data_IF_522328217379
#
_entry.id   IF_522328217379
#
_cell.length_a   1.000
_cell.length_b   1.000
_cell.length_c   1.000
_cell.angle_alpha   90.00
_cell.angle_beta   90.00
_cell.angle_gamma   90.00
#
_symmetry.space_group_name_H-M   'P 1'
#
loop_
_entity.id
_entity.type
_entity.pdbx_description
1 polymer ?
#
# COMPACT_ATOMS: atom_id res chain seq x y z
N UNK A 1 17.34 58.50 -48.88
CA UNK A 1 18.48 59.02 -48.75
C UNK A 1 19.12 59.01 -47.37
N UNK A 2 20.18 57.61 -47.70
CA UNK A 2 21.31 57.42 -46.56
C UNK A 2 21.00 57.53 -45.11
N UNK A 3 20.65 56.12 -44.42
CA UNK A 3 21.87 55.75 -43.81
C UNK A 3 22.07 56.09 -42.41
N UNK A 4 22.23 55.82 -41.18
CA UNK A 4 23.42 55.16 -40.41
C UNK A 4 23.16 53.85 -39.54
N UNK A 5 23.37 53.11 -39.52
CA UNK A 5 23.16 52.36 -38.21
C UNK A 5 24.42 52.57 -37.63
N UNK A 6 24.21 51.96 -36.25
CA UNK A 6 25.62 51.94 -35.03
C UNK A 6 24.91 49.80 -34.98
N UNK A 7 25.84 49.42 -35.22
CA UNK A 7 26.37 48.19 -34.68
C UNK A 7 27.08 48.62 -33.47
N UNK A 8 27.11 47.82 -32.17
CA UNK A 8 27.95 47.81 -31.23
C UNK A 8 28.23 46.23 -31.55
N UNK A 9 29.11 45.74 -31.33
CA UNK A 9 29.82 44.28 -31.58
C UNK A 9 30.42 44.07 -30.05
N UNK A 10 29.76 42.70 -30.03
CA UNK A 10 30.76 41.20 -29.13
C UNK A 10 31.58 41.76 -27.91
N UNK A 11 31.22 41.12 -26.85
CA UNK A 11 32.27 40.03 -26.00
C UNK A 11 32.03 38.60 -25.98
N UNK A 12 31.82 37.96 -26.61
CA UNK A 12 31.87 36.49 -26.12
C UNK A 12 33.42 36.04 -25.21
N UNK A 13 32.63 35.37 -24.26
CA UNK A 13 33.40 34.93 -22.99
C UNK A 13 33.15 33.37 -23.01
N UNK A 14 33.78 32.97 -23.68
CA UNK A 14 33.89 30.99 -24.82
C UNK A 14 34.65 30.91 -23.02
N UNK A 15 33.57 29.97 -21.74
CA UNK A 15 34.74 29.32 -20.84
C UNK A 15 34.36 28.18 -21.56
N UNK A 16 35.77 27.19 -21.90
CA UNK A 16 36.53 26.08 -21.71
C UNK A 16 35.74 25.13 -21.43
N UNK A 17 35.55 24.00 -22.52
CA UNK A 17 35.47 22.54 -22.20
C UNK A 17 36.61 22.20 -21.87
N UNK A 18 36.88 21.39 -20.78
CA UNK A 18 38.23 20.27 -20.61
C UNK A 18 37.53 19.02 -20.39
N UNK A 19 38.46 17.99 -21.03
CA UNK A 19 37.97 16.56 -21.14
C UNK A 19 38.75 15.64 -19.68
N UNK A 20 38.11 14.89 -19.85
CA UNK A 20 38.32 13.97 -18.29
C UNK A 20 39.36 14.50 -16.87
N UNK A 21 38.68 14.74 -16.34
CA UNK A 21 39.36 15.15 -14.37
C UNK A 21 38.84 14.85 -13.58
N UNK A 22 39.01 13.32 -13.31
CA UNK A 22 38.42 12.92 -11.98
C UNK A 22 39.02 13.32 -10.79
N UNK A 23 38.70 14.09 -9.78
CA UNK A 23 39.59 13.45 -8.41
C UNK A 23 38.99 12.62 -7.48
N UNK A 24 39.71 11.44 -7.29
CA UNK A 24 40.13 10.40 -6.60
C UNK A 24 39.55 10.09 -4.87
N UNK A 25 38.39 9.66 -4.75
CA UNK A 25 37.74 9.50 -3.41
C UNK A 25 39.23 8.98 -2.55
N UNK A 26 39.42 9.74 -1.17
CA UNK A 26 40.18 9.62 0.23
C UNK A 26 39.46 8.79 0.62
N UNK A 27 40.52 7.91 1.50
CA UNK A 27 39.74 6.86 2.19
C UNK A 27 38.96 6.72 3.29
N UNK A 28 38.05 7.13 3.83
CA UNK A 28 37.38 7.02 5.25
C UNK A 28 38.04 5.91 6.11
N UNK A 29 38.59 5.99 7.03
CA UNK A 29 38.79 5.22 8.67
C UNK A 29 37.53 5.01 8.96
N UNK A 30 37.39 3.92 9.06
CA UNK A 30 36.51 2.97 8.89
C UNK A 30 36.67 2.68 10.64
N UNK A 31 36.18 3.52 11.95
CA UNK A 31 36.59 2.75 13.42
C UNK A 31 35.34 1.51 13.22
N UNK A 32 36.09 0.69 13.93
CA UNK A 32 35.19 -0.46 13.85
C UNK A 32 34.60 -1.26 14.89
N UNK A 33 32.99 -1.77 14.89
CA UNK A 33 32.17 -1.81 15.83
C UNK A 33 32.52 -3.26 16.12
N UNK A 34 33.35 -3.82 17.41
CA UNK A 34 33.19 -5.33 17.40
C UNK A 34 31.88 -5.49 17.73
N UNK A 35 31.94 -7.20 17.54
CA UNK A 35 30.45 -8.19 18.04
C UNK A 35 30.40 -8.55 19.11
N UNK A 36 29.58 -8.01 20.20
CA UNK A 36 29.14 -9.03 21.56
C UNK A 36 28.64 -10.34 21.04
N UNK A 37 28.88 -11.17 21.80
CA UNK A 37 28.35 -12.74 21.94
C UNK A 37 27.22 -12.40 22.71
N UNK A 38 26.62 -13.86 22.68
CA UNK A 38 25.45 -13.91 23.14
C UNK A 38 26.41 -14.85 24.57
N UNK A 39 25.53 -14.72 25.54
CA UNK A 39 25.77 -15.24 26.60
C UNK A 39 24.08 -16.27 27.10
N UNK A 40 24.01 -17.06 26.46
CA UNK A 40 22.65 -17.79 27.64
C UNK A 40 23.14 -18.52 28.99
N UNK A 41 22.99 -18.71 29.85
CA UNK A 41 22.70 -19.72 30.63
C UNK A 41 21.68 -18.94 32.30
N UNK A 42 21.21 -19.60 32.63
CA UNK A 42 20.30 -19.39 34.02
C UNK A 42 19.32 -20.66 34.57
N UNK A 43 19.30 -21.55 34.39
CA UNK A 43 19.07 -22.95 34.81
C UNK A 43 18.36 -21.91 36.30
N UNK A 44 16.72 -22.57 36.52
CA UNK A 44 16.02 -23.27 37.82
C UNK A 44 14.95 -23.96 37.37
N UNK A 45 14.92 -25.31 38.41
CA UNK A 45 14.00 -26.24 38.57
C UNK A 45 12.87 -25.55 39.24
N UNK A 46 11.55 -25.82 39.23
CA UNK A 46 11.09 -27.26 40.09
C UNK A 46 9.59 -27.91 39.12
N UNK A 47 9.88 -29.28 39.67
CA UNK A 47 8.37 -29.81 39.51
C UNK A 47 7.63 -29.84 40.51
N UNK A 48 6.28 -30.01 39.98
CA UNK A 48 4.85 -30.73 40.49
C UNK A 48 3.68 -30.93 39.61
N UNK A 49 3.44 -32.14 39.43
CA UNK A 49 2.60 -32.91 39.00
C UNK A 49 1.37 -32.89 39.05
N UNK A 50 0.54 -32.76 38.33
CA UNK A 50 -1.20 -32.64 38.40
C UNK A 50 -1.87 -33.83 37.55
N UNK A 51 -1.60 -34.96 37.40
CA UNK A 51 -2.62 -35.66 36.95
C UNK A 51 -3.66 -35.10 36.48
N UNK A 52 -4.24 -35.48 35.26
CA UNK A 52 -5.80 -35.87 34.91
C UNK A 52 -6.56 -37.14 35.37
N UNK A 53 -7.69 -36.29 35.51
CA UNK A 53 -9.00 -37.36 36.12
C UNK A 53 -9.33 -38.10 35.01
N UNK A 54 -9.83 -39.22 35.46
CA UNK A 54 -10.12 -40.56 34.69
C UNK A 54 -11.70 -40.88 33.91
N UNK A 55 -11.89 -40.80 32.59
CA UNK A 55 -13.05 -40.97 31.96
C UNK A 55 -13.67 -42.08 32.58
N UNK A 56 -14.71 -41.92 32.61
CA UNK A 56 -16.17 -42.86 33.07
C UNK A 56 -16.27 -43.80 31.78
N UNK A 57 -16.17 -45.28 32.38
CA UNK A 57 -16.19 -46.61 30.99
C UNK A 57 -17.88 -46.39 31.62
N UNK A 58 -18.38 -47.42 30.37
CA UNK A 58 -19.57 -47.82 30.50
C UNK A 58 -20.12 -49.44 30.74
N UNK A 59 -21.06 -49.23 31.95
CA UNK A 59 -21.88 -50.60 32.15
C UNK A 59 -23.16 -50.35 32.53
N UNK A 60 -24.21 -50.69 32.19
CA UNK A 60 -24.42 -51.98 31.56
C UNK A 60 -26.39 -52.26 31.64
N UNK A 61 -26.48 -53.37 30.30
CA UNK A 61 -28.21 -53.37 30.90
C UNK A 61 -28.26 -54.26 32.13
N UNK A 62 -29.46 -55.15 32.13
CA UNK A 62 -30.32 -55.80 31.77
C UNK A 62 -32.15 -54.94 31.59
N UNK A 63 -32.56 -55.91 30.60
CA UNK A 63 -34.03 -56.14 30.29
C UNK A 63 -35.03 -56.35 31.46
N UNK A 64 -35.80 -56.16 30.80
CA UNK A 64 -37.44 -56.55 30.23
C UNK A 64 -38.14 -57.37 31.92
N UNK A 65 -39.50 -56.95 32.12
CA UNK A 65 -40.78 -57.50 32.09
C UNK A 65 -42.31 -56.83 32.54
N UNK A 66 -42.96 -56.75 32.61
CA UNK A 66 -43.92 -57.27 31.94
C UNK A 66 -45.20 -56.67 31.69
N UNK A 67 -45.92 -56.20 30.84
CA UNK A 67 -47.37 -56.27 30.36
C UNK A 67 -48.16 -56.92 29.32
N UNK A 68 -49.42 -57.11 29.80
CA UNK A 68 -50.06 -58.71 29.68
C UNK A 68 -50.44 -58.62 28.46
N UNK A 69 -50.79 -59.74 27.69
CA UNK A 69 -51.48 -60.57 26.64
C UNK A 69 -52.41 -59.73 26.48
N UNK A 70 -52.98 -59.56 24.97
CA UNK A 70 -54.15 -60.51 24.19
C UNK A 70 -53.48 -60.08 22.98
N UNK A 71 -53.77 -61.22 21.70
CA UNK A 71 -53.67 -61.65 20.61
C UNK A 71 -54.35 -60.79 19.47
N UNK A 72 -54.27 -60.23 18.59
CA UNK A 72 -54.50 -60.52 17.35
C UNK A 72 -53.95 -60.26 15.67
N UNK A 73 -53.23 -61.64 15.16
CA UNK A 73 -53.01 -60.53 14.14
C UNK A 73 -53.80 -60.85 13.17
N UNK A 74 -53.74 -59.13 12.16
CA UNK A 74 -53.74 -59.01 11.05
C UNK A 74 -52.97 -58.52 10.49
N UNK A 75 -52.09 -58.82 9.36
CA UNK A 75 -51.63 -58.39 8.19
C UNK A 75 -50.93 -57.34 8.16
N UNK A 76 -49.07 -57.06 7.88
CA UNK A 76 -48.98 -56.02 7.63
C UNK A 76 -49.71 -55.39 6.32
N UNK A 77 -49.58 -54.40 6.33
CA UNK A 77 -49.79 -52.94 5.18
C UNK A 77 -48.60 -51.99 5.17
N UNK A 78 -47.98 -52.42 4.41
CA UNK A 78 -46.52 -51.79 3.95
C UNK A 78 -47.40 -49.83 3.96
N UNK A 79 -46.10 -49.44 4.28
CA UNK A 79 -46.23 -47.55 4.88
C UNK A 79 -46.04 -47.35 3.17
N UNK A 80 -46.21 -46.03 3.05
CA UNK A 80 -45.79 -44.96 2.82
C UNK A 80 -46.27 -43.41 2.20
N UNK A 81 -45.96 -42.73 3.49
CA UNK A 81 -45.95 -41.17 3.13
C UNK A 81 -44.84 -40.41 3.42
N UNK A 82 -44.82 -40.07 2.12
CA UNK A 82 -43.44 -39.54 1.64
C UNK A 82 -44.07 -37.93 1.95
N UNK A 83 -43.85 -37.61 2.66
CA UNK A 83 -44.38 -35.65 3.17
C UNK A 83 -42.52 -35.04 2.54
N UNK A 84 -41.96 -34.96 0.97
CA UNK A 84 -40.73 -34.11 1.59
C UNK A 84 -41.04 -32.52 1.56
N UNK A 85 -40.59 -32.61 2.92
CA UNK A 85 -40.29 -31.11 3.72
C UNK A 85 -39.89 -30.08 2.60
N UNK A 86 -40.02 -29.09 1.78
CA UNK A 86 -39.48 -28.72 1.24
C UNK A 86 -38.78 -27.47 1.81
N UNK A 87 -37.72 -27.32 2.45
CA UNK A 87 -36.88 -26.43 2.76
C UNK A 87 -36.70 -24.91 1.90
N UNK A 88 -37.29 -23.70 2.41
CA UNK A 88 -37.34 -23.09 1.31
C UNK A 88 -35.97 -22.28 1.57
N UNK A 89 -35.16 -22.42 1.44
CA UNK A 89 -33.99 -21.46 1.29
C UNK A 89 -34.18 -20.40 0.94
N UNK A 90 -34.16 -19.27 1.25
CA UNK A 90 -34.20 -18.16 1.09
C UNK A 90 -32.70 -17.84 0.61
N UNK A 91 -32.70 -18.07 -0.96
CA UNK A 91 -31.06 -17.45 -1.06
C UNK A 91 -31.29 -15.48 -1.43
N UNK A 92 -30.66 -15.14 -0.42
CA UNK A 92 -30.58 -13.74 -0.70
C UNK A 92 -29.47 -13.73 -1.82
N UNK A 93 -29.64 -12.65 -2.49
CA UNK A 93 -28.96 -12.47 -3.58
C UNK A 93 -27.16 -11.59 -2.69
N UNK A 94 -26.45 -12.21 -3.40
CA UNK A 94 -25.39 -11.62 -3.10
C UNK A 94 -24.97 -10.30 -3.52
N UNK A 95 -24.90 -9.24 -2.17
CA UNK A 95 -24.77 -7.88 -2.36
C UNK A 95 -23.23 -7.66 -2.69
N UNK A 96 -22.69 -7.81 -4.53
CA UNK A 96 -21.72 -7.52 -4.72
C UNK A 96 -21.07 -6.25 -4.51
N UNK A 97 -20.16 -5.91 -3.45
CA UNK A 97 -20.31 -4.69 -3.26
C UNK A 97 -18.98 -4.20 -4.59
N UNK A 98 -19.48 -3.33 -5.05
CA UNK A 98 -18.32 -2.90 -6.41
C UNK A 98 -17.04 -2.35 -5.82
N UNK A 99 -16.33 -2.79 -5.94
CA UNK A 99 -15.35 -2.22 -5.42
C UNK A 99 -14.72 -1.39 -6.25
N UNK A 100 -14.84 -0.08 -6.12
CA UNK A 100 -14.30 1.01 -7.08
C UNK A 100 -13.28 1.16 -7.12
N UNK A 101 -12.65 1.25 -8.40
CA UNK A 101 -11.28 0.64 -9.02
C UNK A 101 -10.08 1.97 -8.54
N UNK A 102 -8.97 1.85 -8.26
CA UNK A 102 -8.07 2.22 -8.40
C UNK A 102 -7.69 3.20 -9.72
N UNK A 103 -8.11 4.09 -9.85
CA UNK A 103 -7.29 4.94 -10.70
C UNK A 103 -6.00 5.64 -11.07
N UNK A 104 -5.64 6.01 -11.71
CA UNK A 104 -4.40 6.91 -12.10
C UNK A 104 -4.77 8.08 -12.10
N UNK A 105 -3.91 9.49 -11.84
CA UNK A 105 -3.83 10.34 -11.90
C UNK A 105 -2.81 11.00 -12.55
N UNK A 106 -2.80 11.93 -13.63
CA UNK A 106 -1.67 12.05 -14.24
C UNK A 106 -1.30 13.63 -13.58
N UNK A 107 0.30 14.21 -13.58
CA UNK A 107 0.32 15.54 -13.00
C UNK A 107 1.61 16.03 -14.07
N UNK A 108 1.48 16.89 -14.93
CA UNK A 108 2.54 17.35 -15.78
C UNK A 108 3.83 17.94 -14.75
N UNK A 109 5.05 17.99 -15.03
CA UNK A 109 6.24 18.84 -14.25
C UNK A 109 6.67 19.46 -15.56
N UNK A 110 6.29 21.04 -15.75
CA UNK A 110 6.85 21.95 -16.59
C UNK A 110 7.64 22.53 -15.73
N UNK A 111 8.74 23.85 -16.46
CA UNK A 111 9.69 24.50 -15.90
C UNK A 111 8.57 25.23 -14.76
N UNK A 112 9.47 24.64 -13.50
CA UNK A 112 8.98 25.62 -12.03
C UNK A 112 7.43 25.48 -11.24
N UNK A 113 6.97 24.64 -12.18
CA UNK A 113 5.61 24.24 -11.94
C UNK A 113 4.76 22.81 -11.87
N UNK A 114 4.19 22.39 -11.35
CA UNK A 114 3.08 21.09 -11.11
C UNK A 114 1.71 21.75 -11.80
N UNK A 115 1.36 21.07 -12.64
CA UNK A 115 0.00 20.66 -13.44
C UNK A 115 -1.06 19.34 -13.47
N UNK A 116 -2.35 19.77 -12.38
CA UNK A 116 -2.82 20.61 -11.70
C UNK A 116 -1.68 20.82 -10.78
N UNK A 117 -1.98 22.60 -10.11
CA UNK A 117 -1.14 22.50 -8.51
C UNK A 117 -2.15 22.03 -7.24
N UNK A 118 -3.46 21.93 -7.96
CA UNK A 118 -3.79 21.45 -6.39
C UNK A 118 -5.13 19.97 -7.49
N UNK A 119 -5.02 19.01 -6.79
CA UNK A 119 -5.09 17.58 -7.49
C UNK A 119 -6.22 17.01 -6.13
N UNK A 120 -7.67 16.51 -6.14
CA UNK A 120 -8.23 15.58 -5.72
C UNK A 120 -8.43 14.29 -5.92
N UNK A 121 -8.00 13.10 -5.34
CA UNK A 121 -7.75 11.74 -5.66
C UNK A 121 -8.13 11.05 -4.11
N UNK A 122 -8.67 9.97 -4.82
CA UNK A 122 -9.08 8.71 -3.75
C UNK A 122 -7.97 8.03 -3.25
N UNK A 123 -8.54 7.75 -1.73
CA UNK A 123 -7.38 6.25 -1.25
C UNK A 123 -7.34 5.03 -2.06
N UNK A 124 -5.98 4.82 -2.67
CA UNK A 124 -5.73 3.87 -3.52
C UNK A 124 -5.38 4.05 -4.48
N UNK A 125 -5.66 5.40 -5.22
CA UNK A 125 -5.35 6.05 -6.31
C UNK A 125 -3.99 6.44 -6.80
N UNK A 126 -3.51 5.65 -7.82
CA UNK A 126 -2.01 6.49 -8.18
C UNK A 126 -1.66 7.96 -9.16
N UNK A 127 -0.86 8.79 -8.12
CA UNK A 127 -0.56 10.15 -8.66
C UNK A 127 0.42 9.74 -10.28
N UNK A 128 0.51 9.95 -10.61
CA UNK A 128 2.06 9.86 -12.15
C UNK A 128 2.10 11.42 -11.84
N UNK A 129 3.32 11.81 -11.66
CA UNK A 129 3.94 12.94 -12.16
C UNK A 129 4.76 12.55 -13.54
N UNK A 130 4.68 13.28 -14.72
CA UNK A 130 5.03 13.31 -15.78
C UNK A 130 5.78 14.64 -16.35
N UNK A 131 7.60 14.45 -16.32
CA UNK A 131 7.71 15.91 -16.77
C UNK A 131 7.32 16.12 -18.23
N UNK A 132 6.83 16.92 -18.94
CA UNK A 132 6.33 17.67 -20.35
C UNK A 132 7.75 17.33 -21.10
N UNK A 133 7.63 16.79 -22.66
CA UNK A 133 8.87 16.55 -23.34
C UNK A 133 9.10 18.07 -23.79
N UNK A 134 8.85 19.14 -23.17
CA UNK A 134 9.31 20.95 -23.58
C UNK A 134 9.83 21.31 -22.58
N UNK A 135 10.19 20.44 -21.10
CA UNK A 135 10.75 21.29 -19.72
C UNK A 135 11.86 20.94 -20.12
N UNK A 136 12.85 22.17 -20.12
CA UNK A 136 14.27 22.24 -20.25
C UNK A 136 14.74 22.08 -18.53
N UNK A 137 14.17 22.34 -18.05
CA UNK A 137 15.24 22.15 -16.19
C UNK A 137 14.71 20.45 -15.77
N UNK A 138 15.27 20.31 -14.80
CA UNK A 138 14.96 19.08 -13.97
C UNK A 138 14.35 19.46 -12.79
N UNK A 139 13.42 18.62 -12.41
CA UNK A 139 12.43 19.16 -10.91
C UNK A 139 12.57 17.35 -10.28
N UNK A 140 12.09 17.92 -9.32
CA UNK A 140 11.53 16.44 -8.52
C UNK A 140 10.32 16.48 -7.48
N UNK A 141 9.85 15.78 -6.80
CA UNK A 141 8.98 15.87 -6.36
C UNK A 141 9.07 15.43 -4.91
N UNK A 142 9.63 16.22 -4.20
CA UNK A 142 9.45 16.34 -2.51
C UNK A 142 7.92 16.19 -1.49
N UNK A 143 7.99 15.37 -0.85
CA UNK A 143 6.57 15.35 0.02
C UNK A 143 7.03 16.28 1.49
N UNK A 144 6.60 17.22 1.17
CA UNK A 144 7.09 18.09 2.39
C UNK A 144 6.25 17.92 3.26
N UNK A 145 4.84 17.65 3.32
CA UNK A 145 4.04 17.29 4.46
C UNK A 145 2.91 16.21 4.11
N UNK A 146 2.73 15.55 5.03
CA UNK A 146 1.19 14.21 5.14
C UNK A 146 1.21 14.24 5.95
N UNK A 147 0.13 12.94 6.08
CA UNK A 147 -0.84 12.16 7.38
C UNK A 147 -0.04 11.89 7.87
N UNK A 148 -0.27 11.82 8.92
CA UNK A 148 0.49 10.78 10.25
C UNK A 148 0.47 9.55 9.63
N UNK A 149 1.81 9.02 9.60
CA UNK A 149 2.12 7.19 9.27
C UNK A 149 2.33 7.04 8.05
N UNK A 150 2.63 8.54 7.16
CA UNK A 150 2.87 8.51 5.42
C UNK A 150 4.30 8.48 5.21
N UNK A 151 4.86 7.46 5.02
CA UNK A 151 6.71 7.78 4.75
C UNK A 151 6.46 8.79 3.39
N UNK A 152 7.38 9.69 4.12
CA UNK A 152 8.28 10.49 2.59
C UNK A 152 8.70 9.70 1.63
N UNK A 153 8.76 10.83 0.72
CA UNK A 153 9.06 10.18 -0.92
C UNK A 153 9.65 11.70 -1.27
N UNK A 154 10.41 11.19 -2.19
CA UNK A 154 11.50 12.30 -3.11
C UNK A 154 12.23 11.15 -3.88
N UNK A 155 11.89 11.22 -5.53
CA UNK A 155 12.88 10.92 -6.40
C UNK A 155 13.93 11.46 -6.50
N UNK A 156 15.16 10.92 -6.93
CA UNK A 156 15.88 12.05 -7.73
C UNK A 156 15.67 12.86 -8.43
N UNK A 157 16.13 14.27 -9.08
CA UNK A 157 15.93 14.98 -9.82
C UNK A 157 15.58 14.34 -11.33
N UNK A 158 14.26 14.25 -12.11
CA UNK A 158 14.15 14.14 -13.30
C UNK A 158 14.52 15.14 -14.71
N UNK A 159 14.39 14.59 -16.11
CA UNK A 159 14.38 15.67 -16.50
C UNK A 159 13.09 15.11 -17.52
N UNK A 160 12.81 15.93 -18.60
CA UNK A 160 12.01 16.16 -19.78
C UNK A 160 11.64 14.04 -20.12
N UNK A 161 10.50 14.13 -20.41
CA UNK A 161 10.27 12.98 -21.00
C UNK A 161 9.73 11.83 -19.61
N UNK A 162 10.19 12.19 -18.46
CA UNK A 162 10.59 11.32 -17.75
C UNK A 162 9.29 11.00 -17.04
N UNK A 163 8.78 10.00 -15.64
CA UNK A 163 7.78 9.67 -14.59
C UNK A 163 8.04 9.43 -13.40
N UNK A 164 6.94 9.93 -12.85
CA UNK A 164 7.71 9.02 -11.06
C UNK A 164 6.10 8.54 -10.80
N UNK A 165 5.73 7.66 -10.23
CA UNK A 165 4.28 7.68 -9.57
C UNK A 165 4.61 7.04 -8.23
N UNK A 166 3.24 7.22 -7.28
CA UNK A 166 2.94 7.34 -6.36
C UNK A 166 1.82 6.92 -6.23
N UNK A 167 1.66 5.70 -5.58
CA UNK A 167 0.51 5.45 -4.76
C UNK A 167 -0.23 6.13 -3.45
N UNK A 168 -1.19 6.63 -2.81
CA UNK A 168 -1.11 7.38 -2.24
C UNK A 168 -2.99 6.68 -0.85
N UNK A 169 -2.06 6.23 0.10
CA UNK A 169 -3.13 4.83 0.31
C UNK A 169 -3.37 5.40 2.10
N UNK A 170 -3.52 7.31 2.13
CA UNK A 170 -3.70 7.33 3.39
C UNK A 170 -4.84 8.45 3.07
N UNK A 171 -6.17 8.83 3.91
CA UNK A 171 -6.99 10.07 3.62
C UNK A 171 -6.08 10.95 3.99
N UNK A 172 -6.59 12.24 3.47
CA UNK A 172 -6.20 13.60 3.55
C UNK A 172 -5.50 14.39 2.93
N UNK A 173 -4.26 15.51 3.03
CA UNK A 173 -3.60 16.47 2.65
C UNK A 173 -2.21 16.13 2.44
N UNK A 174 -1.71 15.97 1.08
CA UNK A 174 -0.26 15.80 1.28
C UNK A 174 0.19 17.41 0.24
N UNK A 175 1.14 17.61 0.54
CA UNK A 175 1.92 19.03 0.03
C UNK A 175 3.57 18.67 -0.20
N UNK A 176 3.37 18.43 -1.85
CA UNK A 176 4.50 18.62 -2.62
C UNK A 176 5.18 19.32 -2.91
N UNK A 177 6.48 19.80 -3.32
CA UNK A 177 7.66 20.72 -3.89
C UNK A 177 8.54 19.94 -4.41
N UNK A 178 9.07 21.47 -5.46
CA UNK A 178 10.40 20.79 -5.87
C UNK A 178 11.23 21.21 -5.10
N UNK A 179 12.70 20.92 -4.60
CA UNK A 179 13.18 21.52 -3.67
C UNK A 179 14.06 22.45 -4.17
N UNK A 180 14.52 22.66 -5.70
CA UNK A 180 15.38 23.75 -6.33
C UNK A 180 14.34 24.84 -6.34
N UNK A 181 12.89 24.61 -6.15
CA UNK A 181 12.07 25.78 -6.10
C UNK A 181 10.78 25.83 -5.06
N UNK A 182 11.61 26.05 -3.70
CA UNK A 182 10.53 25.61 -2.94
C UNK A 182 9.56 26.41 -2.69
N UNK A 183 9.63 27.72 -3.41
CA UNK A 183 8.66 28.62 -3.06
C UNK A 183 7.62 28.95 -3.80
N UNK A 184 7.76 28.52 -4.82
CA UNK A 184 6.89 28.93 -5.99
C UNK A 184 6.54 27.44 -6.76
N UNK A 185 7.13 26.38 -6.78
CA UNK A 185 6.51 25.59 -7.63
C UNK A 185 6.20 24.49 -6.28
N UNK A 186 4.63 24.18 -6.00
CA UNK A 186 3.89 23.48 -4.72
C UNK A 186 3.28 23.01 -5.79
N UNK A 187 2.36 21.80 -4.83
CA UNK A 187 1.09 21.46 -5.37
C UNK A 187 0.74 20.77 -4.10
N UNK A 188 -0.78 21.08 -3.93
CA UNK A 188 -1.65 19.89 -3.13
C UNK A 188 -2.20 18.83 -3.46
N UNK A 189 -2.50 17.89 -3.11
CA UNK A 189 -2.81 16.71 -2.97
C UNK A 189 -4.20 16.35 -1.98
N UNK A 190 -4.89 16.12 -2.50
CA UNK A 190 -6.62 15.72 -1.46
C UNK A 190 -6.67 14.41 -1.67
N UNK A 191 -6.56 13.21 -0.89
CA UNK A 191 -6.71 12.31 -1.03
C UNK A 191 -7.92 12.25 -0.23
N UNK A 192 -9.47 11.72 -0.63
CA UNK A 192 -10.52 11.20 -0.15
C UNK A 192 -10.42 9.96 -0.12
N UNK A 193 -11.40 9.90 1.13
CA UNK A 193 -12.18 8.42 1.77
C UNK A 193 -12.84 7.80 0.01
N UNK A 194 -12.73 6.55 -0.15
CA UNK A 194 -13.89 6.70 -1.50
C UNK A 194 -15.20 6.24 -0.96
N UNK A 195 -16.38 6.70 -1.43
CA UNK A 195 -17.66 6.53 -1.13
C UNK A 195 -17.74 5.18 -1.22
#
# INVERSE_FOLDING_TARGET
MHRRQHRCARHRARRRVDDAGVPVHGPQRVLGRRPERAHRLGRGHDARGVPDPPRPRAAGGPDAAGALHRRREVTVRRAAILTLGAAALAAAPPVALAATRAKTRTVSVNDNYYGPSKLIVHVGDTVRWRWSQDATDVHDVDLKSAPKGVRKFQPDPLAAGQTFSRRLTRPGTYRIICTFHESEMRMTITVKRRP
#
